data_IF_052597823052
#
_entry.id   IF_052597823052
#
_cell.length_a   1.000
_cell.length_b   1.000
_cell.length_c   1.000
_cell.angle_alpha   90.00
_cell.angle_beta   90.00
_cell.angle_gamma   90.00
#
_symmetry.space_group_name_H-M   'P 1'
#
loop_
_entity.id
_entity.type
_entity.pdbx_description
1 polymer ?
#
# COMPACT_ATOMS: atom_id res chain seq x y z
N UNK A 1 -2.30 14.96 -7.15
CA UNK A 1 -3.43 13.82 -7.33
C UNK A 1 -4.90 14.42 -8.39
N UNK A 2 -4.59 14.00 -9.76
CA UNK A 2 -5.69 14.92 -10.09
C UNK A 2 -7.46 14.06 -9.79
N UNK A 3 -8.05 14.66 -10.13
CA UNK A 3 -9.60 14.43 -9.38
C UNK A 3 -10.36 12.93 -9.66
N UNK A 4 -9.51 12.53 -10.89
CA UNK A 4 -10.27 11.07 -11.65
C UNK A 4 -9.27 10.35 -10.71
N UNK A 5 -8.55 10.20 -10.42
CA UNK A 5 -7.62 9.19 -9.69
C UNK A 5 -8.50 8.49 -8.52
N UNK A 6 -9.82 9.84 -8.05
CA UNK A 6 -10.56 8.93 -7.17
C UNK A 6 -11.30 8.32 -7.26
N UNK A 7 -11.99 8.17 -8.30
CA UNK A 7 -13.29 7.53 -9.33
C UNK A 7 -12.78 6.02 -8.79
N UNK A 8 -11.34 5.78 -8.94
CA UNK A 8 -10.94 4.12 -9.16
C UNK A 8 -10.90 3.77 -7.42
N UNK A 9 -10.77 5.02 -6.46
CA UNK A 9 -10.48 4.25 -4.85
C UNK A 9 -11.84 2.90 -5.23
N UNK A 10 -11.04 1.54 -4.37
CA UNK A 10 -12.17 0.54 -4.41
C UNK A 10 -13.09 0.93 -3.31
N UNK A 11 -12.84 1.40 -2.35
CA UNK A 11 -13.60 2.36 -0.77
C UNK A 11 -12.72 3.49 -0.37
N UNK A 12 -14.03 3.76 -0.04
CA UNK A 12 -13.58 5.34 0.16
C UNK A 12 -14.69 5.42 2.25
N UNK A 13 -13.77 5.23 3.32
CA UNK A 13 -14.30 5.59 4.41
C UNK A 13 -14.81 7.12 4.87
N UNK A 14 -16.34 7.17 5.35
CA UNK A 14 -16.50 8.89 5.70
C UNK A 14 -16.22 8.41 6.94
N UNK A 15 -15.48 8.90 7.50
CA UNK A 15 -15.00 8.84 9.19
C UNK A 15 -16.44 9.59 9.64
N UNK A 16 -16.76 8.41 11.23
CA UNK A 16 -17.61 9.27 12.01
C UNK A 16 -16.85 10.07 13.15
N UNK A 17 -17.32 10.95 14.05
CA UNK A 17 -16.84 11.51 15.26
C UNK A 17 -15.97 10.36 16.09
N UNK A 18 -16.84 8.81 16.52
CA UNK A 18 -16.38 8.03 16.94
C UNK A 18 -14.92 7.76 16.21
N UNK A 19 -14.74 7.21 15.22
CA UNK A 19 -13.69 6.32 14.55
C UNK A 19 -12.35 7.86 14.43
N UNK A 20 -12.70 8.76 14.62
CA UNK A 20 -11.46 10.13 14.39
C UNK A 20 -10.61 9.76 16.20
N UNK A 21 -12.21 10.16 17.23
CA UNK A 21 -11.67 9.97 18.43
C UNK A 21 -10.72 8.53 18.56
N UNK A 22 -11.27 7.41 18.02
CA UNK A 22 -11.06 6.50 18.81
C UNK A 22 -9.34 6.25 17.84
N UNK A 23 -9.09 6.46 16.66
CA UNK A 23 -8.01 6.72 15.71
C UNK A 23 -6.83 7.84 16.82
N UNK A 24 -7.54 8.86 16.77
CA UNK A 24 -6.55 9.67 17.86
C UNK A 24 -5.79 9.55 18.96
N UNK A 25 -6.40 7.89 19.86
CA UNK A 25 -6.03 7.97 20.98
C UNK A 25 -5.26 6.46 20.74
N UNK A 26 -5.13 5.47 19.54
CA UNK A 26 -4.27 4.31 19.04
C UNK A 26 -3.41 4.73 18.30
N UNK A 27 -3.00 6.46 18.09
CA UNK A 27 -1.92 6.57 16.72
C UNK A 27 -0.62 5.54 17.09
N UNK A 28 0.03 5.07 18.10
CA UNK A 28 1.20 4.77 18.48
C UNK A 28 1.03 2.94 17.93
N UNK A 29 -0.18 2.30 18.78
CA UNK A 29 0.17 1.13 18.35
C UNK A 29 -0.05 0.50 16.73
N UNK A 30 -0.87 1.25 16.53
CA UNK A 30 -1.29 1.10 14.55
C UNK A 30 0.49 1.05 13.95
N UNK A 31 1.21 2.21 14.19
CA UNK A 31 2.71 2.32 13.76
C UNK A 31 3.39 1.09 14.37
N UNK A 32 3.49 0.86 15.66
CA UNK A 32 4.30 -0.24 16.28
C UNK A 32 3.52 -1.66 15.39
N UNK A 33 2.78 -2.01 15.10
CA UNK A 33 2.27 -3.17 14.51
C UNK A 33 2.58 -3.42 13.69
N UNK A 34 2.17 -2.18 12.03
CA UNK A 34 2.64 -2.33 10.97
C UNK A 34 4.19 -2.19 10.61
N UNK A 35 4.62 -1.76 11.40
CA UNK A 35 6.53 -2.18 11.52
C UNK A 35 6.67 -3.15 11.87
N UNK A 36 6.25 -3.98 12.53
CA UNK A 36 7.00 -5.39 13.30
C UNK A 36 6.26 -5.98 12.34
N UNK A 37 4.95 -6.08 11.55
CA UNK A 37 4.48 -6.90 10.31
C UNK A 37 5.88 -6.62 9.11
N UNK A 38 5.75 -5.60 8.65
CA UNK A 38 6.54 -5.21 7.49
C UNK A 38 8.33 -5.43 7.78
N UNK A 39 8.72 -5.73 8.90
CA UNK A 39 10.01 -6.36 9.29
C UNK A 39 10.55 -7.56 9.35
N UNK A 40 8.71 -8.25 9.14
CA UNK A 40 9.17 -9.83 9.01
C UNK A 40 8.39 -9.94 7.98
N UNK A 41 8.51 -9.14 6.44
CA UNK A 41 8.13 -9.38 4.76
C UNK A 41 9.12 -8.73 4.17
N UNK A 42 10.08 -7.81 4.68
CA UNK A 42 10.85 -6.86 3.92
C UNK A 42 11.73 -7.46 3.29
N UNK A 43 12.46 -8.55 3.63
CA UNK A 43 13.57 -9.38 3.09
C UNK A 43 12.80 -10.24 1.42
N UNK A 44 11.73 -10.81 1.87
CA UNK A 44 11.23 -11.17 1.03
C UNK A 44 10.89 -10.56 -0.07
N UNK A 45 10.18 -9.69 0.32
CA UNK A 45 9.84 -8.29 -0.69
C UNK A 45 10.85 -7.86 -1.41
N UNK A 46 12.26 -6.96 -0.75
CA UNK A 46 13.22 -6.73 -1.65
C UNK A 46 13.41 -8.22 -2.45
N UNK A 47 13.78 -9.32 -2.07
CA UNK A 47 14.28 -10.51 -2.91
C UNK A 47 13.16 -10.61 -4.03
N UNK A 48 12.07 -10.36 -4.38
CA UNK A 48 11.11 -10.64 -4.74
C UNK A 48 10.98 -9.63 -6.13
N UNK A 49 11.37 -8.09 -5.89
CA UNK A 49 12.10 -7.07 -6.53
C UNK A 49 13.02 -7.61 -7.11
N UNK A 50 13.82 -8.28 -6.27
CA UNK A 50 15.45 -8.31 -7.11
C UNK A 50 14.85 -9.41 -7.85
N UNK A 51 14.60 -10.53 -8.06
CA UNK A 51 14.24 -11.81 -8.90
C UNK A 51 13.47 -11.31 -10.10
N UNK A 52 12.42 -9.99 -9.90
CA UNK A 52 11.80 -9.70 -10.86
C UNK A 52 12.16 -8.60 -11.93
N UNK A 53 13.69 -7.92 -11.28
CA UNK A 53 14.24 -7.05 -11.79
C UNK A 53 13.13 -5.49 -11.90
N UNK A 54 12.69 -5.36 -10.67
CA UNK A 54 11.73 -4.48 -10.87
C UNK A 54 12.24 -3.46 -9.60
N UNK A 55 12.47 -2.27 -10.29
CA UNK A 55 12.69 -0.83 -9.88
C UNK A 55 13.00 -0.50 -8.31
N UNK A 56 14.10 -0.66 -7.85
CA UNK A 56 13.53 0.03 -5.97
C UNK A 56 13.22 1.75 -6.29
N UNK A 57 11.90 1.46 -5.31
CA UNK A 57 11.70 3.06 -5.33
C UNK A 57 12.41 3.31 -3.60
N UNK A 58 13.56 2.76 -3.12
CA UNK A 58 14.42 3.09 -2.10
C UNK A 58 13.69 2.93 -0.63
N UNK A 59 14.26 4.29 0.04
CA UNK A 59 13.85 4.16 1.44
C UNK A 59 12.32 5.52 0.94
N UNK A 60 11.18 5.11 1.46
CA UNK A 60 10.23 5.81 1.44
C UNK A 60 9.42 6.17 2.54
N UNK A 61 8.73 7.43 3.33
CA UNK A 61 7.69 7.39 4.54
C UNK A 61 6.30 6.64 3.84
N UNK A 62 5.91 5.80 4.61
CA UNK A 62 4.78 4.90 4.93
C UNK A 62 3.81 6.00 5.76
N UNK A 63 2.87 6.40 5.16
CA UNK A 63 1.44 7.16 6.40
C UNK A 63 0.60 6.63 6.62
N UNK A 64 0.25 6.17 8.17
CA UNK A 64 -0.60 5.12 8.57
C UNK A 64 -2.01 6.08 8.53
N UNK A 65 -2.98 5.84 7.95
CA UNK A 65 -4.28 6.59 7.93
C UNK A 65 -5.49 5.58 8.98
N UNK A 66 -6.49 5.95 10.24
CA UNK A 66 -7.87 5.37 10.39
C UNK A 66 -8.68 5.19 9.35
N UNK A 67 -8.56 6.61 8.67
CA UNK A 67 -9.79 7.18 7.85
C UNK A 67 -9.09 7.97 6.02
N UNK A 68 -9.63 6.93 5.20
CA UNK A 68 -8.98 7.15 3.92
C UNK A 68 -9.60 6.33 2.72
N UNK A 69 -9.19 6.04 1.94
CA UNK A 69 -9.10 4.99 0.94
C UNK A 69 -8.19 4.13 1.38
N UNK A 70 -8.07 3.07 0.96
CA UNK A 70 -7.31 1.65 1.10
C UNK A 70 -6.09 2.39 0.73
N UNK A 71 -5.74 2.85 -0.12
CA UNK A 71 -4.06 2.97 -0.38
C UNK A 71 -3.78 3.98 -1.12
N UNK A 72 -3.33 4.43 -1.13
CA UNK A 72 -2.55 5.47 -2.60
C UNK A 72 -1.16 5.74 -2.26
N UNK A 73 -0.30 6.66 -3.31
CA UNK A 73 1.36 6.34 -3.39
C UNK A 73 1.18 8.04 -4.12
N UNK A 74 2.34 8.90 -3.47
CA UNK A 74 2.36 10.46 -4.01
C UNK A 74 4.04 9.89 -5.15
N UNK A 75 3.81 10.11 -6.14
CA UNK A 75 5.36 10.48 -6.86
C UNK A 75 6.12 11.28 -6.88
N UNK A 76 5.53 12.84 -6.27
CA UNK A 76 6.37 13.77 -5.96
C UNK A 76 6.95 13.75 -4.61
N UNK A 77 6.75 12.88 -3.66
CA UNK A 77 7.09 12.99 -2.68
C UNK A 77 7.96 11.84 -2.02
N UNK A 78 7.78 10.76 -3.11
CA UNK A 78 8.32 9.25 -3.23
C UNK A 78 7.11 8.99 -2.23
N UNK A 79 6.18 8.67 -1.65
CA UNK A 79 5.66 8.32 -0.09
C UNK A 79 4.43 7.15 -0.91
N UNK A 80 3.76 6.37 0.22
CA UNK A 80 2.95 5.67 0.19
C UNK A 80 1.77 6.06 1.78
N UNK A 81 0.65 5.39 1.54
CA UNK A 81 -0.69 6.15 2.25
C UNK A 81 -1.16 5.29 2.37
N UNK A 82 -1.46 4.43 3.49
CA UNK A 82 -1.79 2.84 3.75
C UNK A 82 -3.21 3.14 4.91
N UNK A 83 -3.89 2.67 4.46
CA UNK A 83 -5.44 2.33 5.71
C UNK A 83 -5.47 1.18 6.55
N UNK A 84 -5.70 1.28 7.83
CA UNK A 84 -5.48 0.48 8.81
C UNK A 84 -7.07 -0.43 8.21
N UNK A 85 -6.59 -1.72 8.17
CA UNK A 85 -7.97 -2.46 7.66
C UNK A 85 -8.45 -2.87 9.35
N UNK A 86 -10.00 -2.46 9.06
CA UNK A 86 -10.65 -2.97 10.00
C UNK A 86 -11.21 -4.04 10.55
N UNK A 87 -10.96 -5.58 9.36
CA UNK A 87 -11.37 -6.53 8.95
C UNK A 87 -10.30 -7.22 8.55
N UNK A 88 -9.72 -6.79 7.50
CA UNK A 88 -8.81 -7.96 6.82
C UNK A 88 -7.29 -8.00 7.11
N UNK A 89 -7.43 -7.69 8.49
CA UNK A 89 -5.80 -7.47 9.17
C UNK A 89 -4.97 -7.36 8.83
N UNK A 90 -3.74 -8.17 9.02
CA UNK A 90 -2.27 -8.38 8.55
C UNK A 90 -1.89 -8.48 7.34
N UNK A 91 -2.96 -9.42 6.57
CA UNK A 91 -2.25 -9.59 5.43
C UNK A 91 -3.26 -8.76 4.11
N UNK A 92 -4.49 -8.34 4.68
CA UNK A 92 -5.00 -6.61 4.03
C UNK A 92 -4.20 -5.64 4.18
N UNK A 93 -3.81 -5.52 5.27
CA UNK A 93 -2.40 -4.56 5.37
C UNK A 93 -0.84 -4.66 4.47
N UNK A 94 -0.78 -6.05 4.67
CA UNK A 94 0.35 -5.88 4.03
C UNK A 94 0.12 -6.05 2.33
N UNK A 95 -1.04 -6.44 1.70
CA UNK A 95 -1.51 -6.16 0.26
C UNK A 95 -1.05 -5.07 -0.03
N UNK A 96 -2.16 -3.97 0.62
CA UNK A 96 -2.62 -2.97 0.25
C UNK A 96 -0.33 -1.84 0.35
N UNK A 97 0.14 -2.33 1.49
CA UNK A 97 2.04 -2.05 1.42
C UNK A 97 2.62 -2.30 0.06
N UNK A 98 2.35 -3.59 -0.54
CA UNK A 98 3.03 -3.92 -1.42
C UNK A 98 2.70 -3.20 -2.57
N UNK A 99 1.42 -3.08 -2.65
CA UNK A 99 0.88 -2.74 -3.78
C UNK A 99 1.03 -1.19 -3.93
N UNK A 100 1.33 -0.71 -3.08
CA UNK A 100 1.24 1.28 -3.52
C UNK A 100 2.76 1.16 -3.75
N UNK A 101 3.86 0.27 -3.27
CA UNK A 101 5.28 0.38 -3.31
C UNK A 101 5.37 0.02 -5.06
N UNK A 102 4.63 -1.18 -5.52
CA UNK A 102 4.42 -1.38 -6.66
C UNK A 102 4.14 -0.51 -7.63
N UNK A 103 2.97 0.82 -7.40
CA UNK A 103 2.88 2.15 -7.81
C UNK A 103 4.02 2.75 -8.39
N UNK A 104 4.97 2.93 -7.43
CA UNK A 104 5.85 3.61 -7.26
C UNK A 104 7.16 3.30 -8.15
N UNK A 105 7.37 2.12 -7.98
CA UNK A 105 8.40 1.39 -8.40
C UNK A 105 7.89 1.27 -10.08
N UNK A 106 7.07 1.01 -10.67
CA UNK A 106 6.43 1.30 -11.86
C UNK A 106 5.39 2.06 -12.80
N UNK A 107 6.02 3.26 -11.89
CA UNK A 107 4.85 4.32 -12.46
C UNK A 107 5.49 5.13 -13.57
N UNK A 108 4.83 5.63 -14.68
CA UNK A 108 4.83 5.83 -16.00
C UNK A 108 3.76 6.89 -16.10
N UNK A 109 4.10 7.90 -16.45
CA UNK A 109 3.12 8.83 -16.80
C UNK A 109 2.72 8.77 -18.54
N UNK A 110 3.13 8.37 -18.81
CA UNK A 110 2.42 7.86 -19.94
C UNK A 110 1.28 6.75 -20.26
N UNK A 111 1.11 6.27 -19.36
CA UNK A 111 0.27 5.47 -18.83
C UNK A 111 -1.05 5.83 -18.39
N UNK A 112 -2.36 5.29 -18.52
CA UNK A 112 -3.36 5.42 -17.77
C UNK A 112 -3.70 4.86 -16.68
N UNK A 113 -4.66 5.08 -15.90
CA UNK A 113 -4.74 4.71 -14.60
C UNK A 113 -5.33 3.28 -14.85
N UNK A 114 -6.02 2.42 -15.64
CA UNK A 114 -6.15 1.18 -15.95
C UNK A 114 -5.01 0.46 -16.20
N UNK A 115 -4.04 0.97 -16.93
CA UNK A 115 -3.16 0.07 -17.38
C UNK A 115 -1.72 0.27 -16.42
N UNK A 116 -1.85 1.31 -15.46
CA UNK A 116 -1.03 1.58 -14.12
C UNK A 116 -1.94 0.17 -13.18
N UNK A 117 -2.89 0.01 -12.95
CA UNK A 117 -3.44 -1.18 -12.08
C UNK A 117 -2.97 -2.76 -12.41
N UNK A 118 -3.34 -2.43 -13.82
CA UNK A 118 -2.83 -4.08 -14.33
C UNK A 118 -1.27 -4.43 -14.41
N UNK A 119 -0.56 -3.43 -14.36
CA UNK A 119 0.87 -3.64 -14.19
C UNK A 119 1.65 -4.21 -12.77
N UNK A 120 0.20 -3.45 -12.11
CA UNK A 120 0.82 -4.19 -10.59
C UNK A 120 0.22 -5.08 -10.32
N UNK A 121 -1.76 -5.71 -11.09
CA UNK A 121 -1.61 -6.78 -10.82
C UNK A 121 -1.03 -7.83 -11.06
N UNK A 122 -0.54 -7.50 -12.51
CA UNK A 122 0.43 -8.64 -13.39
C UNK A 122 1.50 -8.77 -12.28
N UNK A 123 1.75 -7.78 -11.68
CA UNK A 123 3.35 -8.63 -10.61
C UNK A 123 2.57 -9.04 -9.90
N UNK A 124 1.86 -8.57 -9.13
CA UNK A 124 1.38 -9.17 -7.90
C UNK A 124 0.89 -10.82 -8.22
N UNK A 125 -0.02 -11.48 -9.19
CA UNK A 125 0.52 -12.38 -9.62
C UNK A 125 1.33 -13.25 -9.63
N UNK A 126 2.77 -13.08 -9.89
CA UNK A 126 4.17 -13.80 -10.19
C UNK A 126 4.14 -14.93 -8.95
N UNK A 127 5.13 -15.68 -8.73
CA UNK A 127 4.82 -16.51 -7.57
C UNK A 127 5.56 -16.32 -6.30
N UNK A 128 6.19 -15.04 -6.72
CA UNK A 128 7.02 -14.49 -5.64
C UNK A 128 6.25 -14.18 -4.85
N UNK A 129 5.03 -12.68 -5.40
CA UNK A 129 4.45 -12.45 -4.84
C UNK A 129 3.38 -13.17 -3.78
N UNK A 130 2.94 -13.92 -4.74
CA UNK A 130 1.66 -14.83 -4.50
C UNK A 130 2.25 -15.88 -3.21
N UNK A 131 3.40 -16.09 -2.93
CA UNK A 131 3.93 -16.70 -2.11
C UNK A 131 4.22 -16.06 -0.36
N UNK A 132 4.66 -14.57 -0.63
CA UNK A 132 4.54 -13.81 0.49
C UNK A 132 3.09 -13.54 1.10
N UNK A 133 2.24 -13.45 0.01
CA UNK A 133 0.51 -13.13 0.57
C UNK A 133 -0.47 -14.13 0.36
N UNK A 134 0.56 -15.42 0.36
CA UNK A 134 -0.42 -16.80 0.70
C UNK A 134 -0.79 -16.59 2.33
N UNK A 135 -2.06 -16.83 2.82
CA UNK A 135 -2.43 -17.02 4.13
C UNK A 135 -1.83 -17.98 4.56
#
# INVERSE_FOLDING_TARGET
>A
MHLDEYKYLRSFIMPTPRSIISFATNKNSGIKETTQLWSKYEANVQKAFKELNIKDPGIMPCYLHGISCEGWFDTDDSSIHVRFPKNGGDQELLDTIIHEILHLATYDDKYDYDRREEIVDTILAKPQFKKILAP
#
